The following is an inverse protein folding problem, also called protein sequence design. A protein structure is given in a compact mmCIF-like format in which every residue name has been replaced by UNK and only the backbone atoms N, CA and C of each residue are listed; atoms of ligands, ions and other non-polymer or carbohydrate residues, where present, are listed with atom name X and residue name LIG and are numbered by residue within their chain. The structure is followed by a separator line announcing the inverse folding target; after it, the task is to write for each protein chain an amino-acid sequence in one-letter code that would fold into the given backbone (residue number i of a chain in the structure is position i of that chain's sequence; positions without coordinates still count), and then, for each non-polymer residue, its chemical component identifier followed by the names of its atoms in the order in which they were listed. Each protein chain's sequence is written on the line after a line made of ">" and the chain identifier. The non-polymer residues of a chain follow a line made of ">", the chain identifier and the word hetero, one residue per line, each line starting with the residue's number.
data_IF_471105521930
#
_entry.id   IF_471105521930
#
_cell.length_a   1.000
_cell.length_b   1.000
_cell.length_c   1.000
_cell.angle_alpha   90.00
_cell.angle_beta   90.00
_cell.angle_gamma   90.00
#
_symmetry.space_group_name_H-M   'P 1'
#
loop_
_entity.id
_entity.type
_entity.pdbx_description
1 polymer ?
#
# COMPACT_ATOMS: atom_id res chain seq x y z
N UNK A 1 -16.30 -5.48 -25.24
CA UNK A 1 -15.44 -4.33 -25.25
C UNK A 1 -15.31 -3.45 -24.26
N UNK A 2 -14.41 -3.13 -23.73
CA UNK A 2 -14.65 -2.00 -23.11
C UNK A 2 -14.69 -0.75 -23.52
N UNK A 3 -15.69 0.19 -23.40
CA UNK A 3 -15.61 1.41 -23.94
C UNK A 3 -14.14 2.16 -23.83
N UNK A 4 -13.61 2.78 -24.54
CA UNK A 4 -12.34 3.62 -24.30
C UNK A 4 -12.85 4.67 -23.71
N UNK A 5 -12.40 4.88 -22.38
CA UNK A 5 -12.24 6.25 -22.36
C UNK A 5 -11.96 7.22 -22.78
N UNK A 6 -12.85 8.39 -22.62
CA UNK A 6 -12.72 9.70 -23.28
C UNK A 6 -11.85 10.29 -22.89
N UNK A 7 -11.04 11.38 -23.72
CA UNK A 7 -9.97 12.42 -23.78
C UNK A 7 -9.89 13.31 -22.34
N UNK A 8 -8.93 13.22 -21.51
CA UNK A 8 -9.59 13.65 -20.42
C UNK A 8 -9.79 12.79 -18.93
N UNK A 9 -9.89 11.87 -19.35
CA UNK A 9 -10.52 10.25 -18.36
C UNK A 9 -9.16 9.93 -18.37
N UNK A 10 -9.04 9.21 -17.00
CA UNK A 10 -7.82 8.39 -15.97
C UNK A 10 -7.89 6.88 -16.60
N UNK A 11 -8.77 6.65 -17.28
CA UNK A 11 -9.33 5.32 -17.21
C UNK A 11 -9.33 4.36 -16.05
N UNK A 12 -10.01 5.09 -15.20
CA UNK A 12 -9.77 4.53 -14.02
C UNK A 12 -10.74 3.13 -13.86
N UNK A 13 -11.36 2.29 -12.66
CA UNK A 13 -12.46 1.44 -12.53
C UNK A 13 -13.55 1.96 -13.54
N UNK A 14 -14.88 1.37 -13.34
CA UNK A 14 -16.31 1.37 -13.19
C UNK A 14 -16.55 1.90 -12.21
N UNK A 15 -17.27 3.14 -11.49
CA UNK A 15 -17.94 3.49 -10.46
C UNK A 15 -19.30 2.50 -10.57
N UNK A 16 -19.72 2.21 -11.34
CA UNK A 16 -21.10 1.40 -11.66
C UNK A 16 -20.65 -0.51 -11.48
N UNK A 17 -21.64 -0.77 -10.60
CA UNK A 17 -21.74 -2.73 -10.94
C UNK A 17 -22.51 -3.04 -12.23
N UNK A 18 -21.94 -4.49 -12.57
CA UNK A 18 -20.95 -4.48 -11.82
C UNK A 18 -19.47 -5.07 -12.64
N UNK A 19 -18.46 -4.58 -12.02
CA UNK A 19 -17.03 -4.58 -12.73
C UNK A 19 -16.41 -5.81 -12.66
N UNK A 20 -16.16 -6.22 -13.89
CA UNK A 20 -15.50 -7.29 -14.30
C UNK A 20 -14.03 -7.54 -14.13
N UNK A 21 -13.60 -6.14 -13.69
CA UNK A 21 -11.80 -6.17 -13.29
C UNK A 21 -11.71 -6.15 -11.51
N UNK A 22 -13.01 -5.93 -10.85
CA UNK A 22 -12.74 -5.93 -9.24
C UNK A 22 -12.07 -7.05 -8.79
N UNK A 23 -12.38 -8.25 -8.69
CA UNK A 23 -11.91 -9.40 -8.62
C UNK A 23 -9.99 -9.64 -9.16
N UNK A 24 -9.72 -9.27 -10.29
CA UNK A 24 -8.26 -9.05 -10.55
C UNK A 24 -7.62 -7.88 -9.98
N UNK A 25 -8.09 -6.97 -10.40
CA UNK A 25 -7.69 -5.62 -9.14
C UNK A 25 -7.39 -5.98 -7.74
N UNK A 26 -8.29 -6.60 -6.98
CA UNK A 26 -8.48 -6.77 -5.55
C UNK A 26 -7.32 -8.14 -5.32
N UNK A 27 -7.24 -8.70 -6.84
CA UNK A 27 -5.76 -9.69 -6.02
C UNK A 27 -4.45 -9.32 -6.21
N UNK A 28 -4.39 -7.92 -7.55
CA UNK A 28 -3.27 -7.37 -7.33
C UNK A 28 -3.02 -6.66 -5.96
N UNK A 29 -3.81 -6.01 -5.70
CA UNK A 29 -3.69 -4.91 -4.52
C UNK A 29 -2.92 -5.88 -3.44
N UNK A 30 -4.24 -6.68 -3.22
CA UNK A 30 -3.79 -7.86 -1.99
C UNK A 30 -2.22 -8.39 -2.00
N UNK A 31 -1.98 -8.49 -2.99
CA UNK A 31 -0.18 -8.98 -3.51
C UNK A 31 0.90 -8.23 -3.35
N UNK A 32 0.19 -6.67 -3.84
CA UNK A 32 1.37 -5.58 -3.53
C UNK A 32 1.15 -5.02 -2.06
N UNK A 33 0.06 -5.05 -1.39
CA UNK A 33 0.31 -4.95 0.13
C UNK A 33 0.86 -5.96 0.63
N UNK A 34 0.84 -7.33 0.84
CA UNK A 34 1.63 -8.23 1.20
C UNK A 34 2.85 -8.27 0.73
N UNK A 35 3.43 -7.26 -0.04
CA UNK A 35 4.70 -7.51 -0.41
C UNK A 35 5.20 -6.16 0.28
N UNK A 36 4.71 -5.14 0.50
CA UNK A 36 4.95 -3.50 0.89
C UNK A 36 5.29 -4.14 2.41
N UNK A 37 4.49 -4.79 3.45
CA UNK A 37 4.49 -5.41 4.11
C UNK A 37 5.65 -6.74 5.09
N UNK A 38 6.23 -7.08 3.93
CA UNK A 38 7.02 -8.44 4.17
C UNK A 38 8.19 -7.75 5.07
N UNK A 39 8.50 -8.23 5.98
CA UNK A 39 8.86 -8.22 7.18
C UNK A 39 10.81 -8.06 6.56
N UNK A 40 11.12 -6.69 7.03
CA UNK A 40 12.64 -6.62 6.28
C UNK A 40 13.54 -7.02 7.57
N UNK A 41 14.80 -7.34 6.84
CA UNK A 41 16.04 -7.91 7.64
C UNK A 41 16.29 -7.54 9.18
N UNK A 42 16.19 -8.54 10.22
CA UNK A 42 15.81 -8.45 11.44
C UNK A 42 16.71 -7.14 12.16
N UNK A 43 17.98 -7.13 11.34
CA UNK A 43 18.08 -5.67 12.22
C UNK A 43 17.67 -4.49 12.10
N UNK A 44 17.07 -4.15 10.43
CA UNK A 44 16.17 -3.45 10.40
C UNK A 44 14.66 -3.54 11.11
N UNK A 45 14.60 -4.10 11.28
CA UNK A 45 13.35 -4.76 12.00
C UNK A 45 13.46 -3.81 13.43
N UNK A 46 14.71 -4.08 14.39
CA UNK A 46 14.96 -3.70 15.06
C UNK A 46 15.29 -2.78 15.48
N UNK A 47 15.85 -2.32 14.30
CA UNK A 47 15.96 -0.66 14.21
C UNK A 47 14.61 0.47 14.54
N UNK A 48 13.92 0.18 13.67
CA UNK A 48 12.42 0.81 13.54
C UNK A 48 11.80 0.64 14.34
N UNK A 49 11.55 -0.42 15.70
CA UNK A 49 11.07 -1.02 16.73
C UNK A 49 11.86 -0.21 17.86
N UNK A 50 12.92 0.17 18.06
CA UNK A 50 13.80 1.30 18.61
C UNK A 50 13.39 2.89 18.52
N UNK A 51 13.27 2.82 17.10
CA UNK A 51 12.74 4.17 16.86
C UNK A 51 11.09 4.63 17.48
N UNK A 52 10.46 3.85 17.38
CA UNK A 52 9.18 3.51 17.72
C UNK A 52 8.87 3.67 18.89
N UNK A 53 9.57 3.06 19.84
CA UNK A 53 9.63 3.43 21.13
C UNK A 53 10.11 4.69 21.73
N UNK A 54 11.36 5.30 20.66
CA UNK A 54 11.87 6.52 21.71
C UNK A 54 10.75 7.51 20.85
N UNK A 55 10.01 6.97 20.17
CA UNK A 55 9.00 8.50 19.52
C UNK A 55 7.75 7.80 20.27
N UNK A 56 7.58 6.78 21.26
CA UNK A 56 6.39 6.73 21.68
C UNK A 56 4.92 6.71 20.94
N UNK A 57 5.19 5.75 19.32
CA UNK A 57 4.41 5.23 18.78
C UNK A 57 4.43 3.54 18.39
N UNK A 58 3.91 2.69 18.06
CA UNK A 58 3.63 1.86 17.66
C UNK A 58 4.60 1.38 16.40
N UNK A 59 4.85 0.21 16.37
CA UNK A 59 5.51 -0.35 15.06
C UNK A 59 5.34 -0.18 14.12
N UNK A 60 3.66 -0.13 13.97
CA UNK A 60 2.94 0.01 13.05
C UNK A 60 2.83 1.49 12.19
N UNK A 61 2.56 2.04 13.10
CA UNK A 61 2.68 3.82 12.99
C UNK A 61 3.71 4.61 12.29
N UNK A 62 5.25 3.82 12.90
CA UNK A 62 6.24 3.76 12.11
C UNK A 62 6.78 3.46 10.82
N UNK A 63 6.38 2.34 10.61
CA UNK A 63 6.37 1.60 9.50
C UNK A 63 5.56 2.50 8.35
N UNK A 64 4.30 3.03 8.78
CA UNK A 64 3.28 3.67 7.78
C UNK A 64 4.07 5.13 7.29
N UNK A 65 4.77 5.49 8.09
CA UNK A 65 5.55 6.84 7.75
C UNK A 65 6.42 6.57 6.83
N UNK A 66 7.20 5.15 6.84
CA UNK A 66 8.31 4.87 5.66
C UNK A 66 7.01 4.55 4.68
N UNK A 67 5.70 3.80 4.72
CA UNK A 67 5.48 3.14 3.25
C UNK A 67 4.53 4.34 2.77
N UNK A 68 3.97 5.10 3.72
CA UNK A 68 2.76 6.47 3.23
C UNK A 68 3.94 7.76 2.59
N UNK A 69 4.70 7.81 3.44
CA UNK A 69 5.30 9.35 3.31
C UNK A 69 6.64 9.07 2.70
N UNK A 70 7.59 7.78 2.72
CA UNK A 70 8.53 7.89 2.56
C UNK A 70 9.73 8.75 3.30
N UNK A 71 9.18 8.12 4.53
CA UNK A 71 10.12 9.33 5.69
C UNK A 71 10.61 8.33 6.78
N UNK A 72 11.95 8.48 7.02
CA UNK A 72 12.37 7.64 8.16
C UNK A 72 11.93 8.88 9.22
N UNK A 73 11.35 8.62 10.54
CA UNK A 73 11.40 9.62 11.85
C UNK A 73 12.62 9.56 12.41
#
# INVERSE_FOLDING_TARGET
>A
MIPLAPIGHNGGPPLEEPDPGASGRLHLWRRAHKKAWKTPPREIALRRLARAEELGMTYREYTLEILERGRYL
#
